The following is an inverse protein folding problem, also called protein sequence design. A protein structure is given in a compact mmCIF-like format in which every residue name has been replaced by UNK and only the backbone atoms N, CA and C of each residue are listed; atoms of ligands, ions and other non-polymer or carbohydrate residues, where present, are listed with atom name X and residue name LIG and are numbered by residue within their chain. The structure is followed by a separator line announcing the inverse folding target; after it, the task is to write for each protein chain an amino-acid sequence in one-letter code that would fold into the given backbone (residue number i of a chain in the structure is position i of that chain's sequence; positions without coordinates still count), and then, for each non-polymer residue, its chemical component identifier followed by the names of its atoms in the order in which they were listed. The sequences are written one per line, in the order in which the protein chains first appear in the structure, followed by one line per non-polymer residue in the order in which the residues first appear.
data_IF_320581071469
#
_entry.id   IF_320581071469
#
_cell.length_a   1.000
_cell.length_b   1.000
_cell.length_c   1.000
_cell.angle_alpha   90.00
_cell.angle_beta   90.00
_cell.angle_gamma   90.00
#
_symmetry.space_group_name_H-M   'P 1'
#
loop_
_entity.id
_entity.type
_entity.pdbx_description
1 polymer ?
#
# COMPACT_ATOMS: atom_id res chain seq x y z
N UNK A 1 -5.51 20.34 8.32
CA UNK A 1 -3.59 20.01 8.30
C UNK A 1 -3.95 18.85 6.51
N UNK A 2 -2.51 19.14 6.18
CA UNK A 2 -2.03 18.05 5.36
C UNK A 2 -1.38 16.93 5.98
N UNK A 3 -2.01 15.73 5.48
CA UNK A 3 -1.19 14.27 6.09
C UNK A 3 0.46 14.41 6.82
N UNK A 4 1.06 14.22 7.76
CA UNK A 4 2.30 13.95 7.58
C UNK A 4 3.36 13.17 6.61
N UNK A 5 2.54 11.82 6.42
CA UNK A 5 2.91 11.09 5.16
C UNK A 5 2.07 11.35 3.86
N UNK A 6 2.28 11.09 2.74
CA UNK A 6 1.73 11.37 1.46
C UNK A 6 2.41 10.56 0.17
N UNK A 7 2.44 9.84 -0.32
CA UNK A 7 2.39 9.39 -1.62
C UNK A 7 2.33 10.49 -2.64
N UNK A 8 3.63 10.53 -3.27
CA UNK A 8 3.32 11.00 -4.29
C UNK A 8 3.50 11.17 -5.80
N UNK A 9 3.88 9.89 -5.91
CA UNK A 9 4.44 9.09 -7.36
C UNK A 9 4.60 7.91 -7.50
N UNK A 10 4.06 6.97 -8.22
CA UNK A 10 4.42 5.76 -8.88
C UNK A 10 4.73 5.64 -9.95
N UNK A 11 5.98 4.66 -10.32
CA UNK A 11 6.82 4.27 -11.20
C UNK A 11 6.82 2.75 -11.41
N UNK A 12 6.16 2.11 -12.64
CA UNK A 12 6.41 0.47 -13.17
C UNK A 12 7.44 0.61 -14.22
N UNK A 13 8.55 0.21 -13.92
CA UNK A 13 8.86 -0.42 -15.17
C UNK A 13 8.81 -0.54 -16.45
N UNK A 14 7.89 -1.67 -16.44
CA UNK A 14 7.40 -1.95 -17.62
C UNK A 14 5.78 -3.21 -16.66
N UNK A 15 5.05 -3.55 -17.55
CA UNK A 15 3.85 -4.46 -17.32
C UNK A 15 3.04 -5.11 -18.09
N UNK A 16 3.09 -6.57 -17.93
CA UNK A 16 2.17 -7.13 -19.00
C UNK A 16 0.88 -6.53 -19.23
N UNK A 17 -0.03 -5.79 -18.42
CA UNK A 17 -1.17 -5.59 -18.47
C UNK A 17 -1.03 -4.09 -18.94
N UNK A 18 -0.22 -3.28 -18.15
CA UNK A 18 -0.59 -1.73 -18.45
C UNK A 18 0.64 -1.14 -19.15
N UNK A 19 1.97 -2.17 -19.42
CA UNK A 19 3.38 -1.27 -19.90
C UNK A 19 3.76 -1.00 -18.94
N UNK A 20 5.11 0.17 -19.60
CA UNK A 20 5.19 1.31 -18.92
C UNK A 20 4.17 2.03 -17.96
N UNK A 21 4.27 2.63 -16.37
CA UNK A 21 3.45 3.87 -16.27
C UNK A 21 4.32 4.13 -15.10
N UNK A 22 3.86 5.61 -15.28
CA UNK A 22 4.11 6.92 -14.27
C UNK A 22 2.72 7.17 -13.66
N UNK A 23 2.34 7.60 -12.50
CA UNK A 23 1.19 7.89 -12.08
C UNK A 23 1.78 9.08 -10.87
N UNK A 24 1.52 10.34 -10.82
CA UNK A 24 1.67 11.18 -9.93
C UNK A 24 0.08 11.50 -8.91
N UNK A 25 0.72 11.50 -7.84
CA UNK A 25 -0.49 11.55 -7.02
C UNK A 25 -0.74 13.07 -6.40
N UNK A 26 -2.49 13.29 -6.19
CA UNK A 26 -2.26 14.50 -5.39
C UNK A 26 -2.30 14.23 -3.66
N UNK A 27 -2.16 14.94 -2.95
CA UNK A 27 -1.87 14.83 -1.55
C UNK A 27 -2.65 15.27 -1.04
N UNK A 28 -3.97 15.33 -1.35
CA UNK A 28 -5.19 14.97 -0.17
C UNK A 28 -6.06 13.83 -0.78
N UNK A 29 -6.59 13.57 -2.03
CA UNK A 29 -7.40 12.89 -2.78
C UNK A 29 -7.17 12.29 -4.47
N UNK A 30 -7.31 11.10 -4.46
CA UNK A 30 -6.71 10.32 -5.62
C UNK A 30 -7.93 9.48 -6.43
N UNK A 31 -8.38 9.55 -7.13
CA UNK A 31 -9.63 8.70 -7.86
C UNK A 31 -9.04 7.97 -8.92
N UNK A 32 -9.14 6.82 -8.99
CA UNK A 32 -8.82 5.54 -9.97
C UNK A 32 -10.09 5.92 -11.17
N UNK A 33 -10.11 6.33 -12.14
CA UNK A 33 -11.82 6.40 -13.01
C UNK A 33 -11.87 5.30 -14.13
N UNK A 34 -12.55 4.39 -14.90
CA UNK A 34 -12.38 3.46 -15.63
C UNK A 34 -13.70 2.38 -16.09
N UNK A 35 -13.71 1.95 -16.86
CA UNK A 35 -14.69 0.72 -16.89
C UNK A 35 -14.03 -0.23 -16.19
N UNK A 36 -14.86 -1.72 -16.40
CA UNK A 36 -14.68 -2.54 -16.02
C UNK A 36 -13.53 -3.28 -17.02
N UNK A 37 -12.54 -4.14 -16.23
CA UNK A 37 -11.13 -4.32 -16.87
C UNK A 37 -10.05 -3.53 -17.31
N UNK A 38 -10.08 -2.30 -16.99
CA UNK A 38 -9.38 -0.83 -17.65
C UNK A 38 -7.91 -1.22 -16.50
N UNK A 39 -7.73 -2.16 -15.57
CA UNK A 39 -6.89 -1.98 -14.68
C UNK A 39 -6.74 -1.57 -13.42
N UNK A 40 -7.66 -0.79 -13.31
CA UNK A 40 -8.02 0.24 -11.99
C UNK A 40 -7.15 -0.71 -10.60
N UNK A 41 -7.66 -1.62 -10.46
CA UNK A 41 -7.45 -2.68 -9.27
C UNK A 41 -6.11 -3.18 -9.38
N UNK A 42 -5.39 -3.20 -10.96
CA UNK A 42 -3.72 -4.03 -11.07
C UNK A 42 -2.98 -2.38 -10.75
N UNK A 43 -3.46 -1.13 -10.69
CA UNK A 43 -2.69 -0.35 -10.23
C UNK A 43 -2.50 0.20 -8.58
N UNK A 44 -3.53 -0.30 -8.01
CA UNK A 44 -3.50 -0.27 -6.71
C UNK A 44 -2.92 -1.57 -5.96
N UNK A 45 -3.17 -2.81 -6.84
CA UNK A 45 -2.15 -3.80 -6.47
C UNK A 45 -0.56 -3.61 -6.52
N UNK A 46 -0.38 -2.51 -7.64
CA UNK A 46 1.34 -2.37 -8.08
C UNK A 46 1.50 -1.13 -6.82
N UNK A 47 0.77 -0.38 -6.45
CA UNK A 47 1.18 0.39 -5.18
C UNK A 47 1.32 -0.32 -3.76
N UNK A 48 0.77 -0.89 -3.26
CA UNK A 48 0.50 -2.11 -2.45
C UNK A 48 1.92 -2.95 -2.00
N UNK A 49 2.09 -3.48 -3.69
CA UNK A 49 2.84 -4.41 -3.58
C UNK A 49 4.71 -3.85 -3.34
N UNK A 50 4.67 -2.55 -4.23
CA UNK A 50 6.07 -1.76 -4.35
C UNK A 50 6.12 -1.30 -2.64
N UNK A 51 4.41 -1.20 -2.15
CA UNK A 51 4.83 -0.59 -0.64
C UNK A 51 5.10 -1.34 0.51
N UNK A 52 5.14 -3.09 0.35
CA UNK A 52 5.41 -4.09 1.15
C UNK A 52 4.22 -4.25 1.72
N UNK A 53 2.92 -3.62 1.63
CA UNK A 53 1.67 -3.92 2.21
C UNK A 53 1.28 -6.03 1.51
N UNK A 54 1.44 -6.43 2.42
CA UNK A 54 0.18 -7.51 2.49
C UNK A 54 -1.25 -7.76 3.28
N UNK A 55 -1.89 -8.21 2.45
CA UNK A 55 -3.26 -8.36 2.85
C UNK A 55 -2.62 -9.11 4.56
N UNK A 56 -3.54 -8.47 5.44
CA UNK A 56 -3.43 -9.41 6.78
C UNK A 56 -3.86 -10.53 6.50
N UNK A 57 -2.75 -11.77 7.08
CA UNK A 57 -3.60 -13.24 7.03
C UNK A 57 -4.51 -13.19 8.53
N UNK A 58 -4.76 -12.09 8.94
CA UNK A 58 -5.56 -12.16 10.14
C UNK A 58 -7.00 -12.95 10.54
N UNK A 59 -7.57 -13.20 9.03
CA UNK A 59 -8.66 -13.81 8.66
C UNK A 59 -8.75 -15.32 8.02
N UNK A 60 -8.02 -15.76 9.12
CA UNK A 60 -8.26 -17.90 8.92
C UNK A 60 -9.16 -18.40 8.98
N UNK A 61 -9.80 -17.58 9.18
CA UNK A 61 -11.66 -18.22 9.39
C UNK A 61 -12.26 -17.75 8.50
N UNK A 62 -12.03 -17.12 7.62
CA UNK A 62 -12.93 -17.33 5.95
C UNK A 62 -11.82 -17.30 4.74
N UNK A 63 -12.56 -18.78 4.46
CA UNK A 63 -11.97 -19.10 3.16
C UNK A 63 -12.05 -18.07 1.97
N UNK A 64 -12.48 -16.28 2.35
CA UNK A 64 -12.53 -15.39 1.41
C UNK A 64 -11.31 -14.34 1.39
N UNK A 65 -10.21 -14.55 2.60
CA UNK A 65 -9.54 -13.50 2.67
C UNK A 65 -8.28 -14.10 2.13
N UNK A 66 -7.97 -15.13 2.38
CA UNK A 66 -6.60 -16.46 1.95
C UNK A 66 -6.69 -16.11 0.44
N UNK A 67 -8.30 -15.98 -0.42
CA UNK A 67 -8.38 -15.67 -1.67
C UNK A 67 -8.13 -14.34 -2.28
N UNK A 68 -8.16 -13.20 -1.77
CA UNK A 68 -7.51 -11.80 -1.47
C UNK A 68 -6.40 -11.70 -1.71
N UNK A 69 -5.49 -12.34 -0.73
CA UNK A 69 -3.79 -12.21 -0.93
C UNK A 69 -3.32 -13.18 -1.95
N UNK A 70 -4.07 -14.47 -2.04
CA UNK A 70 -3.43 -15.24 -3.36
C UNK A 70 -3.97 -14.34 -4.65
N UNK A 71 -4.77 -14.04 -4.82
CA UNK A 71 -5.07 -13.09 -6.29
C UNK A 71 -4.14 -11.89 -6.16
N UNK A 72 -3.89 -11.18 -5.74
CA UNK A 72 -2.87 -10.11 -5.84
C UNK A 72 -1.53 -11.01 -5.96
N UNK A 73 -1.27 -11.88 -5.28
CA UNK A 73 -0.15 -12.22 -5.63
C UNK A 73 0.09 -12.69 -7.27
N UNK A 74 -0.85 -13.97 -7.10
CA UNK A 74 -1.05 -14.00 -8.30
C UNK A 74 -0.91 -13.16 -9.97
N UNK A 75 -1.83 -11.90 -9.47
CA UNK A 75 -1.42 -10.56 -10.28
C UNK A 75 -0.34 -10.28 -10.97
N UNK A 76 0.71 -9.78 -9.55
CA UNK A 76 1.92 -9.68 -9.49
C UNK A 76 2.57 -10.53 -10.32
N UNK A 77 2.76 -11.66 -10.14
CA UNK A 77 3.84 -12.86 -10.77
C UNK A 77 3.38 -13.16 -11.90
N UNK A 78 2.18 -12.75 -12.42
CA UNK A 78 1.75 -13.17 -14.04
C UNK A 78 1.41 -11.85 -14.95
N UNK A 79 2.22 -10.28 -14.39
CA UNK A 79 2.20 -9.42 -14.83
C UNK A 79 3.72 -8.72 -14.87
N UNK A 80 4.11 -7.89 -13.43
CA UNK A 80 5.52 -7.80 -13.31
C UNK A 80 6.71 -9.07 -13.47
N UNK A 81 6.56 -10.34 -13.33
CA UNK A 81 7.93 -11.38 -12.71
C UNK A 81 8.19 -11.64 -14.53
N UNK A 82 7.18 -11.57 -15.10
CA UNK A 82 7.99 -12.27 -16.72
C UNK A 82 8.74 -10.64 -17.35
N UNK A 83 8.81 -10.07 -16.89
CA UNK A 83 8.92 -9.30 -17.77
C UNK A 83 10.56 -8.18 -16.82
N UNK A 84 10.81 -8.92 -15.29
CA UNK A 84 11.30 -8.38 -14.36
C UNK A 84 11.33 -7.06 -14.30
N UNK A 85 9.71 -6.89 -14.17
CA UNK A 85 9.59 -5.68 -14.15
C UNK A 85 9.75 -4.51 -12.61
N UNK A 86 10.23 -3.58 -12.12
CA UNK A 86 10.76 -2.73 -10.98
C UNK A 86 9.29 -1.77 -10.65
N UNK A 87 8.90 -1.83 -9.62
CA UNK A 87 7.95 -0.84 -8.91
C UNK A 87 8.76 0.18 -8.12
N UNK A 88 8.59 1.70 -8.36
CA UNK A 88 9.13 2.53 -7.34
C UNK A 88 8.51 3.38 -6.96
N UNK A 89 8.04 3.84 -5.44
CA UNK A 89 6.82 4.26 -5.03
C UNK A 89 7.69 5.60 -4.46
N UNK A 90 7.21 6.99 -4.20
CA UNK A 90 7.78 8.29 -4.06
C UNK A 90 6.89 8.40 -2.94
N UNK A 91 7.26 8.87 -1.45
CA UNK A 91 6.36 9.34 -0.62
C UNK A 91 6.86 10.62 0.45
N UNK A 92 6.59 10.93 0.66
CA UNK A 92 7.39 12.19 2.02
C UNK A 92 6.75 12.34 2.90
N UNK A 93 7.65 11.67 4.21
CA UNK A 93 7.46 12.05 5.42
C UNK A 93 8.08 13.00 6.30
N UNK A 94 7.16 14.13 6.71
CA UNK A 94 7.51 14.99 7.69
C UNK A 94 8.40 16.02 6.37
N UNK A 95 8.00 15.98 5.76
CA UNK A 95 8.61 17.14 4.35
C UNK A 95 9.93 16.39 4.19
N UNK A 96 10.22 15.06 4.25
CA UNK A 96 11.61 14.61 4.05
C UNK A 96 11.11 13.38 2.37
N UNK A 97 11.38 13.56 1.58
CA UNK A 97 11.52 12.51 0.69
C UNK A 97 11.61 11.62 0.63
N UNK A 98 11.23 10.08 0.37
CA UNK A 98 11.49 9.04 0.29
C UNK A 98 11.45 8.32 -0.63
N UNK A 99 11.73 6.86 -1.25
CA UNK A 99 11.76 6.35 -2.32
C UNK A 99 12.08 4.93 -2.24
N UNK A 100 10.86 3.99 -2.39
CA UNK A 100 10.91 1.95 -2.57
C UNK A 100 11.03 2.18 -3.37
N UNK A 101 12.39 1.32 -4.23
CA UNK A 101 11.87 0.31 -5.29
C UNK A 101 11.54 -1.27 -4.78
N UNK A 102 11.13 -1.72 -5.29
CA UNK A 102 11.23 -3.17 -5.51
C UNK A 102 11.33 -4.06 -6.89
N UNK A 103 12.19 -4.98 -6.80
CA UNK A 103 11.84 -5.70 -8.21
C UNK A 103 11.36 -6.91 -8.24
N UNK A 104 11.14 -7.21 -8.97
CA UNK A 104 9.76 -8.33 -9.12
C UNK A 104 10.34 -9.65 -9.24
N UNK A 105 11.98 -10.18 -10.12
CA UNK A 105 12.23 -11.55 -9.92
C UNK A 105 13.50 -11.49 -8.83
N UNK A 106 13.84 -10.80 -8.38
CA UNK A 106 14.80 -11.08 -6.75
C UNK A 106 14.22 -10.78 -6.07
N UNK A 107 13.05 -9.79 -5.76
CA UNK A 107 12.08 -9.40 -4.62
C UNK A 107 12.77 -8.70 -4.25
N UNK A 108 13.97 -8.05 -4.55
CA UNK A 108 14.91 -7.22 -3.92
C UNK A 108 14.13 -5.77 -3.11
N UNK A 109 14.85 -5.04 -2.23
CA UNK A 109 13.96 -3.98 -1.59
C UNK A 109 15.10 -3.26 -1.75
N UNK A 110 15.32 -1.90 -2.18
CA UNK A 110 15.77 -0.96 -1.91
C UNK A 110 14.87 0.59 -1.46
N UNK A 111 15.56 1.05 -0.38
CA UNK A 111 15.39 2.75 0.25
C UNK A 111 16.27 3.46 0.31
N UNK A 112 15.32 4.62 -0.14
CA UNK A 112 16.28 5.93 -0.33
C UNK A 112 15.35 6.71 0.41
N UNK A 113 16.56 7.73 1.24
CA UNK A 113 16.00 8.94 2.26
C UNK A 113 16.47 10.32 2.17
N UNK A 114 15.47 11.04 1.17
CA UNK A 114 16.19 12.43 1.20
C UNK A 114 17.15 12.69 -0.12
N UNK A 115 18.54 12.95 0.00
CA UNK A 115 19.68 12.84 -0.54
C UNK A 115 20.42 11.87 -0.46
N UNK A 116 20.17 10.60 -0.09
CA UNK A 116 21.14 9.55 0.49
C UNK A 116 21.04 8.92 -0.84
N UNK A 117 22.05 7.60 -0.71
CA UNK A 117 22.28 6.68 -1.88
C UNK A 117 20.71 5.60 -1.51
N UNK A 118 20.88 4.43 -2.28
CA UNK A 118 19.18 3.50 -2.61
C UNK A 118 20.28 2.28 -1.49
N UNK A 119 19.89 1.94 -0.06
CA UNK A 119 20.38 1.02 0.99
C UNK A 119 19.55 -0.14 0.36
N UNK A 120 19.93 -1.68 0.32
CA UNK A 120 18.68 -2.24 0.89
C UNK A 120 17.92 -1.98 2.11
N UNK A 121 17.03 -2.45 2.02
CA UNK A 121 15.98 -2.42 3.30
C UNK A 121 14.79 -3.72 2.98
N UNK A 122 14.29 -4.34 3.88
CA UNK A 122 13.02 -5.24 4.17
C UNK A 122 11.75 -4.98 4.46
N UNK A 123 10.82 -5.38 3.88
CA UNK A 123 9.80 -5.08 4.05
C UNK A 123 9.07 -4.81 5.12
N UNK A 124 9.73 -5.37 6.19
CA UNK A 124 9.02 -4.90 7.62
C UNK A 124 9.62 -3.23 7.73
N UNK A 125 10.50 -2.62 7.55
CA UNK A 125 11.32 -1.38 7.61
C UNK A 125 10.67 -0.64 6.85
N UNK A 126 9.93 -0.77 5.57
CA UNK A 126 9.16 -0.18 4.57
C UNK A 126 7.62 0.09 5.44
N UNK A 127 6.97 -0.89 5.75
CA UNK A 127 5.81 -0.93 6.45
C UNK A 127 6.10 -0.30 7.73
N UNK A 128 6.86 -0.17 8.81
CA UNK A 128 6.74 0.69 10.03
C UNK A 128 7.31 1.98 9.46
N UNK A 129 8.11 2.00 8.38
CA UNK A 129 8.00 3.84 7.85
C UNK A 129 6.80 4.08 7.27
N UNK A 130 6.10 3.45 6.41
CA UNK A 130 4.75 4.60 5.86
C UNK A 130 3.86 3.12 5.98
N UNK A 131 3.04 3.12 6.98
CA UNK A 131 1.98 2.09 7.26
C UNK A 131 0.52 2.99 6.83
N UNK A 132 0.02 1.88 5.78
CA UNK A 132 -1.02 1.80 4.91
C UNK A 132 -2.09 1.48 5.34
N UNK A 133 -3.20 1.38 5.37
CA UNK A 133 -4.57 0.69 5.30
C UNK A 133 -5.21 0.61 4.17
N UNK A 134 -5.63 -0.97 3.52
CA UNK A 134 -5.84 -1.18 2.01
C UNK A 134 -6.82 -1.70 2.10
N UNK A 135 -8.15 -1.57 1.36
CA UNK A 135 -9.45 -2.66 1.91
C UNK A 135 -9.45 -3.03 0.32
N UNK A 136 -10.07 -3.75 0.39
CA UNK A 136 -10.75 -4.22 -1.20
C UNK A 136 -12.31 -4.17 -1.22
N UNK A 137 -12.79 -4.15 -2.24
CA UNK A 137 -14.13 -3.92 -2.54
C UNK A 137 -15.13 -4.41 -1.59
N UNK A 138 -14.94 -5.93 -1.76
CA UNK A 138 -15.38 -7.11 -0.52
C UNK A 138 -15.07 -6.76 0.70
N UNK A 139 -14.05 -6.45 0.98
CA UNK A 139 -13.74 -5.99 2.47
C UNK A 139 -14.39 -5.11 3.20
N UNK A 140 -14.59 -4.07 1.91
CA UNK A 140 -15.86 -2.45 2.38
C UNK A 140 -17.41 -2.90 2.51
N UNK A 141 -17.45 -4.17 1.66
CA UNK A 141 -18.77 -4.43 2.09
C UNK A 141 -19.14 -5.48 2.88
N UNK A 142 -18.13 -5.63 3.44
CA UNK A 142 -17.96 -6.93 4.78
C UNK A 142 -18.13 -5.89 5.88
N UNK A 143 -16.78 -5.27 5.92
CA UNK A 143 -17.54 -4.76 7.10
C UNK A 143 -18.75 -3.52 7.54
N UNK A 144 -19.42 -3.02 6.53
CA UNK A 144 -20.71 -2.63 6.83
C UNK A 144 -21.64 -3.66 7.49
N UNK A 145 -21.32 -5.07 7.45
CA UNK A 145 -22.14 -5.77 8.36
C UNK A 145 -21.46 -6.62 9.75
N UNK A 146 -20.22 -5.99 10.30
CA UNK A 146 -19.04 -6.32 11.22
C UNK A 146 -19.28 -5.11 11.95
N UNK A 147 -19.52 -4.90 12.92
CA UNK A 147 -19.57 -3.67 13.92
C UNK A 147 -18.29 -3.24 14.70
N UNK A 148 -17.53 -4.42 15.21
CA UNK A 148 -16.05 -4.67 15.47
C UNK A 148 -14.75 -3.88 14.16
N UNK A 149 -15.14 -4.76 12.42
CA UNK A 149 -14.36 -3.94 11.92
C UNK A 149 -14.53 -2.41 11.50
N UNK A 150 -15.89 -2.25 11.37
CA UNK A 150 -16.36 -0.86 11.52
C UNK A 150 -15.69 0.03 12.75
N UNK A 151 -15.70 -0.24 13.68
CA UNK A 151 -15.10 0.95 14.97
C UNK A 151 -13.46 0.73 14.27
N UNK A 152 -13.31 -0.39 14.26
CA UNK A 152 -11.65 -0.22 13.87
C UNK A 152 -11.20 0.61 12.41
N UNK A 153 -12.17 0.73 11.91
CA UNK A 153 -12.29 1.64 10.18
C UNK A 153 -12.45 3.19 10.87
N UNK A 154 -12.82 3.14 11.78
CA UNK A 154 -13.35 4.58 12.23
C UNK A 154 -12.48 4.96 13.45
N UNK A 155 -11.80 3.75 14.16
CA UNK A 155 -10.93 4.54 14.99
C UNK A 155 -9.18 4.56 14.81
N UNK A 156 -9.28 3.44 14.00
CA UNK A 156 -7.47 3.46 13.25
C UNK A 156 -6.89 4.60 13.10
N UNK A 157 -7.85 5.75 12.13
CA UNK A 157 -7.02 7.25 11.78
C UNK A 157 -6.92 8.13 13.47
N UNK A 158 -7.58 7.76 14.23
CA UNK A 158 -7.65 8.78 15.47
C UNK A 158 -6.72 8.02 16.60
N UNK A 159 -6.59 6.55 16.34
CA UNK A 159 -6.04 5.91 17.57
C UNK A 159 -4.76 6.52 17.60
N UNK A 160 -3.98 6.95 17.84
CA UNK A 160 -2.77 7.52 17.88
C UNK A 160 -3.40 9.12 19.12
N UNK A 161 -4.45 9.55 19.01
CA UNK A 161 -5.04 10.68 19.73
C UNK A 161 -5.60 10.10 21.09
N UNK A 162 -6.53 8.86 20.89
CA UNK A 162 -6.87 8.38 21.80
C UNK A 162 -6.14 7.67 23.04
N UNK A 163 -4.79 6.96 22.73
CA UNK A 163 -4.11 6.36 22.90
C UNK A 163 -3.09 7.67 23.75
N UNK A 164 -2.95 8.99 23.10
CA UNK A 164 -2.56 10.00 23.77
C UNK A 164 -3.34 10.61 24.97
N UNK A 165 -5.25 10.77 24.88
CA UNK A 165 -6.15 10.96 25.75
C UNK A 165 -6.08 10.15 26.96
N UNK A 166 -5.88 8.72 26.97
CA UNK A 166 -5.53 7.52 27.53
C UNK A 166 -4.86 8.15 28.47
N UNK A 167 -3.51 8.60 28.12
CA UNK A 167 -2.33 8.68 28.74
C UNK A 167 -2.55 10.07 29.87
N UNK A 168 -3.57 10.46 29.12
CA UNK A 168 -3.25 12.11 30.16
C UNK A 168 -4.53 11.90 31.43
N UNK A 169 -5.49 10.81 30.89
CA UNK A 169 -6.65 10.60 31.76
C UNK A 169 -5.81 9.84 33.03
N UNK A 170 -4.48 8.37 33.03
CA UNK A 170 -4.21 7.77 33.37
C UNK A 170 -2.86 8.44 34.63
N UNK A 171 -2.91 10.04 33.95
CA UNK A 171 -1.86 10.57 35.26
C UNK A 171 -2.78 11.36 36.39
#
# INVERSE_FOLDING_TARGET
QLPNAVVSKMVVSNSKFLGPLTIDFNQQYNAVIGGRGTGKSTILSYLRWGLCDQPADHDQTSSEAGSIGARQRRLIEATLFPLDAQVEVHFVINGIPHVVRRQADTGNIRLKIGGADFVPAREEDVRALLPIHAYSQKQLSSVAVRVDELTRFITAPIQPDLDEFDRQIAE
#
